data_IF_474996744956
#
_entry.id   IF_474996744956
#
_cell.length_a   1.000
_cell.length_b   1.000
_cell.length_c   1.000
_cell.angle_alpha   90.00
_cell.angle_beta   90.00
_cell.angle_gamma   90.00
#
_symmetry.space_group_name_H-M   'P 1'
#
loop_
_entity.id
_entity.type
_entity.pdbx_description
1 polymer ?
#
# COMPACT_ATOMS: atom_id res chain seq x y z
N UNK A 1 9.60 -18.44 6.49
CA UNK A 1 8.76 -18.34 5.47
C UNK A 1 7.59 -18.38 6.77
N UNK A 2 6.76 -18.86 7.05
CA UNK A 2 5.87 -18.50 7.65
C UNK A 2 5.15 -17.10 7.95
N UNK A 3 6.46 -16.59 8.65
CA UNK A 3 6.11 -14.74 9.09
C UNK A 3 5.85 -13.49 7.85
N UNK A 4 7.23 -14.00 7.14
CA UNK A 4 7.12 -13.18 6.01
C UNK A 4 6.30 -13.15 4.96
N UNK A 5 5.99 -14.61 4.54
CA UNK A 5 4.37 -14.92 4.04
C UNK A 5 3.32 -14.27 4.13
N UNK A 6 3.16 -14.32 5.71
CA UNK A 6 2.18 -13.82 6.43
C UNK A 6 1.47 -12.27 6.70
N UNK A 7 3.05 -11.75 6.79
CA UNK A 7 3.13 -10.04 6.89
C UNK A 7 3.02 -9.88 4.99
N UNK A 8 3.30 -10.20 3.84
CA UNK A 8 3.22 -10.04 2.41
C UNK A 8 1.46 -10.49 2.14
N UNK A 9 1.02 -11.20 2.75
CA UNK A 9 -0.21 -11.29 2.71
C UNK A 9 -1.17 -10.63 3.24
N UNK A 10 -0.71 -10.15 4.30
CA UNK A 10 -1.47 -9.26 5.56
C UNK A 10 -1.43 -7.86 4.81
N UNK A 11 0.06 -7.37 4.17
CA UNK A 11 0.11 -5.94 3.37
C UNK A 11 -0.67 -5.79 1.88
N UNK A 12 -0.99 -7.44 1.28
CA UNK A 12 -1.57 -7.39 -0.38
C UNK A 12 -3.04 -7.19 0.31
N UNK A 13 -3.42 -7.94 1.44
CA UNK A 13 -5.27 -7.49 1.55
C UNK A 13 -5.46 -5.85 1.36
N UNK A 14 -4.77 -5.52 2.31
CA UNK A 14 -4.67 -4.02 2.89
C UNK A 14 -4.28 -2.80 1.87
N UNK A 15 -3.25 -3.00 1.33
CA UNK A 15 -3.26 -2.20 -0.37
C UNK A 15 -4.21 -2.58 -0.98
N UNK A 16 -4.88 -3.85 -1.22
CA UNK A 16 -6.19 -4.12 -2.68
C UNK A 16 -7.40 -3.75 -1.78
N UNK A 17 -7.87 -3.06 -0.59
CA UNK A 17 -8.92 -2.99 -0.16
C UNK A 17 -8.52 -1.44 0.65
N UNK A 18 -7.87 -0.73 1.12
CA UNK A 18 -8.24 0.21 1.92
C UNK A 18 -8.40 1.72 0.71
N UNK A 19 -8.03 1.46 -0.17
CA UNK A 19 -8.30 3.07 -1.39
C UNK A 19 -9.73 2.77 -1.55
N UNK A 20 -10.03 1.45 -2.51
CA UNK A 20 -11.57 1.11 -2.39
C UNK A 20 -12.08 1.01 -1.05
N UNK A 21 -12.19 1.19 -0.17
CA UNK A 21 -12.69 1.82 1.18
C UNK A 21 -13.16 3.38 1.63
N UNK A 22 -11.80 3.34 1.52
CA UNK A 22 -11.56 5.20 1.62
C UNK A 22 -12.63 6.08 0.79
N UNK A 23 -12.65 5.74 -0.42
CA UNK A 23 -13.19 6.25 -1.75
C UNK A 23 -14.54 6.25 -2.04
N UNK A 24 -14.85 4.97 -1.84
CA UNK A 24 -16.05 4.10 -2.50
C UNK A 24 -17.04 3.91 -0.97
N UNK A 25 -16.54 3.92 -0.21
CA UNK A 25 -17.32 2.93 1.25
C UNK A 25 -18.12 3.76 2.66
N UNK A 26 -16.40 4.90 2.63
CA UNK A 26 -16.61 6.04 3.63
C UNK A 26 -16.64 6.93 3.16
N UNK A 27 -18.05 7.71 3.64
CA UNK A 27 -18.24 8.98 2.78
C UNK A 27 -17.58 10.11 3.31
N UNK A 28 -17.01 10.41 4.30
CA UNK A 28 -16.16 11.32 5.11
C UNK A 28 -15.05 11.07 4.38
N UNK A 29 -14.86 10.16 4.05
CA UNK A 29 -13.34 9.75 3.86
C UNK A 29 -13.37 10.37 1.80
N UNK A 30 -14.25 10.20 1.47
CA UNK A 30 -14.50 10.25 0.20
C UNK A 30 -15.06 10.89 -0.41
N UNK A 31 -15.30 12.12 0.37
CA UNK A 31 -15.57 13.46 -0.15
C UNK A 31 -14.09 14.43 0.01
N UNK A 32 -13.11 13.95 0.95
CA UNK A 32 -11.43 14.10 0.31
C UNK A 32 -10.64 13.78 -0.42
N UNK A 33 -11.36 12.79 -1.50
CA UNK A 33 -11.08 12.20 -2.80
C UNK A 33 -11.62 12.56 -3.86
N UNK A 34 -11.66 11.34 -4.80
CA UNK A 34 -11.97 11.62 -6.21
C UNK A 34 -13.46 12.07 -5.87
N UNK A 35 -14.41 12.17 -4.86
CA UNK A 35 -15.68 12.65 -4.64
C UNK A 35 -15.70 14.05 -4.50
N UNK A 36 -14.51 14.66 -4.19
CA UNK A 36 -14.59 15.87 -3.25
C UNK A 36 -15.04 17.12 -4.53
N UNK A 37 -16.07 18.07 -4.68
CA UNK A 37 -16.41 18.76 -6.05
C UNK A 37 -15.54 19.71 -6.34
N UNK A 38 -14.70 20.23 -5.31
CA UNK A 38 -13.48 21.21 -5.03
C UNK A 38 -12.07 20.46 -6.37
N UNK A 39 -12.38 19.27 -6.34
CA UNK A 39 -10.55 18.79 -7.10
C UNK A 39 -11.44 19.05 -8.46
N UNK A 40 -10.66 19.45 -9.11
CA UNK A 40 -10.30 19.59 -11.14
C UNK A 40 -10.27 18.52 -11.48
N UNK A 41 -11.01 17.77 -12.63
CA UNK A 41 -11.30 16.95 -13.12
C UNK A 41 -9.71 15.85 -13.25
N UNK A 42 -8.56 16.37 -13.20
CA UNK A 42 -7.52 15.68 -13.52
C UNK A 42 -7.06 15.33 -12.34
N UNK A 43 -7.32 16.12 -11.20
CA UNK A 43 -6.78 15.17 -10.12
C UNK A 43 -7.60 13.92 -9.26
N UNK A 44 -8.76 14.04 -9.70
CA UNK A 44 -9.90 12.93 -9.67
C UNK A 44 -9.30 11.79 -10.61
N UNK A 45 -8.70 11.78 -11.54
CA UNK A 45 -8.17 11.13 -12.14
C UNK A 45 -7.03 10.31 -11.88
N UNK A 46 -6.33 10.57 -11.25
CA UNK A 46 -5.12 10.51 -10.98
C UNK A 46 -5.45 9.84 -9.63
N UNK A 47 -6.21 10.05 -8.47
CA UNK A 47 -6.98 9.38 -7.51
C UNK A 47 -7.47 8.50 -7.79
N UNK A 48 -8.51 8.18 -8.84
CA UNK A 48 -9.06 6.87 -9.20
C UNK A 48 -8.18 6.13 -9.80
N UNK A 49 -6.94 6.63 -10.61
CA UNK A 49 -5.81 5.80 -11.35
C UNK A 49 -5.16 5.03 -9.89
N UNK A 50 -4.69 5.76 -9.24
CA UNK A 50 -3.89 5.69 -7.82
C UNK A 50 -4.87 4.08 -6.81
N UNK A 51 -6.17 4.38 -6.64
CA UNK A 51 -7.13 3.50 -6.41
C UNK A 51 -7.19 2.26 -6.85
N UNK A 52 -7.60 2.33 -8.68
CA UNK A 52 -7.25 0.94 -9.30
C UNK A 52 -5.90 0.41 -9.43
N UNK A 53 -4.70 1.13 -9.58
CA UNK A 53 -3.45 0.82 -9.42
C UNK A 53 -3.10 -0.19 -8.03
N UNK A 54 -3.63 0.54 -7.16
CA UNK A 54 -3.43 -0.24 -5.56
C UNK A 54 -4.01 -1.68 -5.88
N UNK A 55 -5.13 -1.75 -6.58
CA UNK A 55 -6.02 -3.14 -6.48
C UNK A 55 -5.30 -3.89 -6.98
N UNK A 56 -4.58 -3.77 -8.23
CA UNK A 56 -3.69 -4.45 -9.19
C UNK A 56 -2.47 -4.91 -8.44
N UNK A 57 -2.06 -4.16 -7.87
CA UNK A 57 -0.51 -4.39 -7.63
C UNK A 57 -0.62 -5.25 -6.37
N UNK A 58 -1.75 -4.70 -5.39
CA UNK A 58 -1.92 -5.73 -4.34
C UNK A 58 -2.74 -7.29 -4.75
N UNK A 59 -3.28 -7.12 -6.23
CA UNK A 59 -3.56 -8.36 -6.47
C UNK A 59 -2.40 -9.06 -6.89
N UNK A 60 -1.59 -8.39 -7.72
CA UNK A 60 -0.55 -8.78 -8.15
C UNK A 60 0.80 -9.57 -6.99
N UNK A 61 0.72 -9.10 -5.95
CA UNK A 61 1.27 -9.10 -5.03
C UNK A 61 0.77 -10.62 -3.67
N UNK A 62 -0.52 -10.79 -3.91
CA UNK A 62 -1.05 -12.15 -3.74
C UNK A 62 -1.19 -13.04 -4.12
N UNK A 63 -1.21 -12.93 -5.16
CA UNK A 63 -0.94 -14.41 -6.35
C UNK A 63 0.59 -14.61 -6.21
N UNK A 64 1.16 -13.74 -6.33
CA UNK A 64 2.90 -13.93 -5.73
C UNK A 64 2.89 -14.98 -4.44
N UNK A 65 2.38 -14.79 -3.53
CA UNK A 65 2.31 -15.18 -1.99
C UNK A 65 1.50 -16.35 -2.10
N UNK A 66 0.78 -16.10 -2.30
CA UNK A 66 -0.33 -17.34 -2.23
C UNK A 66 -0.52 -18.45 -3.13
N UNK A 67 0.50 -18.58 -4.56
CA UNK A 67 0.40 -19.72 -5.52
C UNK A 67 0.95 -20.87 -5.19
N UNK A 68 0.72 -22.16 -4.61
CA UNK A 68 1.11 -23.05 -3.70
C UNK A 68 2.55 -23.44 -4.75
N UNK A 69 2.66 -23.93 -6.14
CA UNK A 69 3.41 -24.24 -6.55
C UNK A 69 4.78 -24.65 -6.37
N UNK A 70 5.24 -23.34 -6.10
CA UNK A 70 6.98 -23.18 -5.34
C UNK A 70 7.34 -22.00 -4.64
N UNK A 71 7.00 -21.56 -3.35
CA UNK A 71 6.78 -20.14 -2.83
C UNK A 71 8.52 -20.33 -2.63
N UNK A 72 9.40 -19.35 -3.61
CA UNK A 72 10.72 -19.20 -3.35
C UNK A 72 10.88 -17.77 -2.85
N UNK A 73 12.42 -17.50 -2.42
CA UNK A 73 12.72 -16.44 -2.11
C UNK A 73 12.51 -15.10 -2.86
N UNK A 74 13.03 -15.40 -3.82
CA UNK A 74 13.09 -14.44 -4.53
C UNK A 74 11.46 -13.75 -4.95
N UNK A 75 10.54 -15.21 -5.28
CA UNK A 75 8.99 -14.57 -5.20
C UNK A 75 8.63 -14.02 -4.59
N UNK A 76 9.07 -14.05 -2.70
CA UNK A 76 8.58 -13.45 -2.31
C UNK A 76 8.92 -11.74 -2.13
N UNK A 77 10.36 -12.04 -2.24
CA UNK A 77 10.90 -10.28 -2.57
C UNK A 77 9.68 -9.99 -3.31
N UNK A 78 10.14 -10.40 -4.52
CA UNK A 78 9.50 -9.85 -5.46
C UNK A 78 7.94 -9.53 -5.44
N UNK A 79 7.49 -10.03 -4.76
CA UNK A 79 5.85 -9.56 -4.03
C UNK A 79 5.93 -8.24 -3.08
N UNK A 80 7.24 -8.66 -2.33
CA UNK A 80 6.92 -7.56 -1.22
C UNK A 80 7.64 -6.07 -1.87
N UNK A 81 8.15 -6.46 -3.05
CA UNK A 81 8.81 -5.26 -4.01
C UNK A 81 7.43 -4.40 -4.92
N UNK A 82 6.46 -5.60 -5.32
CA UNK A 82 5.24 -5.00 -5.46
C UNK A 82 4.57 -4.15 -4.90
N UNK A 83 4.22 -4.95 -3.36
CA UNK A 83 3.59 -4.58 -2.91
C UNK A 83 4.17 -2.72 -1.99
N UNK A 84 5.24 -2.97 -1.73
CA UNK A 84 5.88 -1.77 -1.42
C UNK A 84 5.76 -0.38 -2.43
N UNK A 85 5.88 -0.68 -3.88
CA UNK A 85 5.91 0.51 -4.74
C UNK A 85 4.86 1.63 -4.58
N UNK A 86 3.39 0.88 -3.84
CA UNK A 86 2.03 2.19 -3.89
C UNK A 86 2.62 2.71 -3.02
N UNK A 87 3.11 2.30 -1.13
CA UNK A 87 3.14 3.14 -0.22
C UNK A 87 4.70 4.03 -1.02
N UNK A 88 5.63 3.28 -1.23
CA UNK A 88 6.80 4.23 -1.41
C UNK A 88 6.52 5.65 -2.36
N UNK A 89 5.55 5.30 -3.53
CA UNK A 89 5.04 6.34 -4.21
C UNK A 89 4.31 7.32 -3.57
N UNK A 90 3.70 7.11 -3.07
CA UNK A 90 2.63 7.71 -1.80
C UNK A 90 3.69 8.89 -1.11
N UNK A 91 4.08 8.22 -0.16
CA UNK A 91 5.63 9.27 0.51
C UNK A 91 6.12 9.97 -0.14
N UNK A 92 6.91 9.30 -1.40
CA UNK A 92 7.19 10.02 -2.45
C UNK A 92 7.04 11.11 -2.92
N UNK A 93 6.10 11.06 -3.14
CA UNK A 93 4.77 12.38 -3.85
C UNK A 93 4.82 13.62 -2.92
N UNK A 94 5.22 13.79 -1.80
CA UNK A 94 5.69 14.30 -0.82
C UNK A 94 6.67 15.39 -0.94
N UNK A 95 7.35 15.04 -2.01
CA UNK A 95 9.20 15.84 -2.23
C UNK A 95 8.55 16.90 -3.19
N UNK A 96 7.52 16.30 -3.84
CA UNK A 96 7.13 17.19 -5.17
C UNK A 96 6.46 18.80 -4.66
N UNK A 97 6.62 19.87 -5.04
CA UNK A 97 5.98 21.02 -4.35
C UNK A 97 4.68 20.78 -5.07
N UNK A 98 4.25 21.88 -3.60
CA UNK A 98 2.55 21.95 -4.22
C UNK A 98 1.76 20.18 -3.76
N UNK A 99 2.41 19.31 -3.55
CA UNK A 99 2.09 18.29 -2.95
C UNK A 99 1.74 18.27 -1.37
N UNK A 100 0.17 18.15 -1.06
CA UNK A 100 -0.27 17.55 0.27
C UNK A 100 -1.00 16.06 0.59
N UNK A 101 -1.08 15.91 1.49
CA UNK A 101 -1.41 14.94 1.98
C UNK A 101 -3.38 14.79 2.03
N UNK A 102 -3.59 16.35 2.38
CA UNK A 102 -5.05 16.68 2.56
C UNK A 102 -5.31 18.03 1.64
N UNK A 103 -6.38 18.81 1.49
CA UNK A 103 -6.87 19.81 1.27
C UNK A 103 -7.10 20.58 2.25
N UNK A 104 -6.60 21.79 2.80
CA UNK A 104 -6.54 23.06 3.39
C UNK A 104 -8.43 22.55 4.20
N UNK A 105 -9.17 22.85 3.43
CA UNK A 105 -10.36 22.77 3.90
C UNK A 105 -10.80 21.42 4.97
N UNK A 106 -9.98 20.49 4.95
CA UNK A 106 -10.10 19.36 5.71
C UNK A 106 -9.17 19.25 6.68
N UNK A 107 -7.98 20.27 6.86
CA UNK A 107 -7.59 20.53 8.17
C UNK A 107 -8.44 20.18 9.40
N UNK A 108 -9.31 20.43 9.95
CA UNK A 108 -9.67 19.76 10.91
C UNK A 108 -10.85 18.87 11.00
N UNK A 109 -10.45 17.83 10.00
CA UNK A 109 -11.39 16.78 9.49
C UNK A 109 -10.56 15.19 9.52
N UNK A 110 -8.99 16.17 9.34
CA UNK A 110 -8.17 14.60 9.26
C UNK A 110 -7.72 13.74 10.06
N UNK A 111 -7.34 13.12 10.30
CA UNK A 111 -6.86 12.10 11.81
C UNK A 111 -5.18 12.41 11.34
N UNK A 112 -5.18 12.69 12.42
CA UNK A 112 -3.41 12.43 12.85
C UNK A 112 -3.10 11.27 13.81
N UNK A 113 -2.22 10.50 13.11
CA UNK A 113 -1.62 9.43 14.41
C UNK A 113 -0.21 10.15 14.71
N UNK A 114 0.69 10.34 15.79
CA UNK A 114 1.91 10.33 16.19
C UNK A 114 2.38 11.96 15.17
N UNK A 115 1.23 13.25 15.05
CA UNK A 115 1.89 14.15 14.47
C UNK A 115 1.88 13.82 12.53
N UNK A 116 1.45 12.18 12.50
CA UNK A 116 1.84 12.12 10.73
C UNK A 116 -0.06 12.37 10.12
N UNK A 117 -0.09 12.41 9.20
CA UNK A 117 -1.37 12.06 8.32
C UNK A 117 -1.77 10.98 8.69
N UNK A 118 -3.08 10.54 8.70
CA UNK A 118 -3.13 8.87 8.98
C UNK A 118 -2.72 7.79 7.52
N UNK A 119 -2.87 8.51 6.49
CA UNK A 119 -2.50 7.59 4.99
C UNK A 119 -0.75 7.69 5.36
N UNK A 120 0.07 9.02 5.86
CA UNK A 120 1.44 8.84 5.76
C UNK A 120 2.07 7.40 6.89
N UNK A 121 1.05 7.57 8.20
CA UNK A 121 1.41 6.72 9.68
C UNK A 121 1.30 5.40 8.95
N UNK A 122 0.36 5.42 8.05
CA UNK A 122 -0.39 3.57 7.51
C UNK A 122 0.40 3.28 6.67
N UNK A 123 1.08 4.14 5.92
CA UNK A 123 2.52 3.60 4.53
C UNK A 123 3.37 3.36 5.64
N UNK A 124 3.96 4.35 6.25
CA UNK A 124 5.59 3.71 7.47
C UNK A 124 5.14 2.49 7.64
N UNK A 125 3.84 2.35 8.59
CA UNK A 125 3.59 0.80 9.27
C UNK A 125 3.65 -0.25 8.31
N UNK A 126 2.95 -0.12 6.88
CA UNK A 126 2.76 -1.51 5.83
C UNK A 126 4.50 -1.67 5.17
N UNK A 127 5.05 -0.32 5.18
CA UNK A 127 6.84 -0.32 4.58
C UNK A 127 7.36 -1.40 5.60
N UNK A 128 6.97 -1.01 6.96
CA UNK A 128 7.95 -1.36 8.26
C UNK A 128 7.27 -3.28 8.10
N UNK A 129 6.58 -3.34 7.74
CA UNK A 129 5.89 -4.81 8.03
C UNK A 129 6.76 -5.40 6.44
N UNK A 130 6.69 -5.13 5.11
CA UNK A 130 7.52 -5.54 4.37
C UNK A 130 9.14 -5.63 4.31
N UNK A 131 9.32 -4.45 5.55
CA UNK A 131 10.98 -4.27 5.18
C UNK A 131 11.34 -5.77 6.33
N UNK A 132 10.14 -6.23 7.43
CA UNK A 132 10.16 -7.40 8.28
C UNK A 132 10.28 -8.28 7.47
N UNK A 133 9.24 -8.41 6.45
CA UNK A 133 9.01 -9.38 5.80
C UNK A 133 9.90 -9.81 4.66
N UNK A 134 10.83 -8.50 4.12
CA UNK A 134 11.96 -8.99 3.73
C UNK A 134 12.74 -9.54 4.21
N UNK A 135 13.47 -9.28 5.40
CA UNK A 135 14.44 -9.11 6.17
C UNK A 135 14.07 -11.09 6.67
N UNK A 136 12.94 -11.04 7.36
CA UNK A 136 12.76 -12.68 7.50
C UNK A 136 12.78 -14.09 6.57
N UNK A 137 12.16 -13.60 5.03
CA UNK A 137 12.64 -14.32 3.80
C UNK A 137 14.11 -14.00 3.14
N UNK A 138 15.11 -13.56 3.69
CA UNK A 138 16.69 -13.40 3.43
C UNK A 138 17.01 -14.26 4.24
N UNK A 139 16.86 -14.02 5.71
CA UNK A 139 17.20 -14.82 6.81
C UNK A 139 16.96 -16.48 7.14
N UNK A 140 15.84 -16.89 6.12
CA UNK A 140 15.28 -18.06 5.86
C UNK A 140 16.18 -19.02 5.18
N UNK A 141 16.71 -20.45 5.38
CA UNK A 141 17.66 -21.06 4.22
C UNK A 141 16.88 -20.94 3.04
N UNK A 142 17.82 -21.04 1.96
CA UNK A 142 17.11 -21.59 0.79
C UNK A 142 16.60 -23.32 0.86
N UNK A 143 15.60 -24.22 0.67
CA UNK A 143 15.10 -25.17 0.99
C UNK A 143 16.09 -25.93 0.16
N UNK A 144 16.89 -26.87 0.60
CA UNK A 144 18.29 -27.89 0.18
C UNK A 144 17.29 -28.63 -0.31
N UNK A 145 15.93 -28.83 -1.22
CA UNK A 145 14.81 -29.73 -1.51
C UNK A 145 15.01 -29.56 -2.73
N UNK A 146 16.13 -29.75 -3.79
CA UNK A 146 16.03 -30.66 -4.94
C UNK A 146 17.37 -30.74 -5.39
N UNK A 147 17.79 -32.12 -5.90
CA UNK A 147 19.17 -32.21 -6.53
C UNK A 147 19.83 -31.32 -7.33
#
# INVERSE_FOLDING_TARGET
>A
MALSRFLIILVGVITTVTAVLADLVVPDLAAQHAFNPAWPPHAKFHDAQYMVMTVLLGLIGLSLALRRARITRDRLLCATAVLAAPWIGMIGALLFPGTATYDPEFADHTVFILGLHGQVFMAIVLIVALLVAAVATLRTPPDRTTP
#
